data_IF_042275803270
#
_entry.id   IF_042275803270
#
_cell.length_a   1.000
_cell.length_b   1.000
_cell.length_c   1.000
_cell.angle_alpha   90.00
_cell.angle_beta   90.00
_cell.angle_gamma   90.00
#
_symmetry.space_group_name_H-M   'P 1'
#
loop_
_entity.id
_entity.type
_entity.pdbx_description
1 polymer ?
#
# COMPACT_ATOMS: atom_id res chain seq x y z
N UNK A 1 -16.93 -8.64 39.46
CA UNK A 1 -17.03 -7.96 38.19
C UNK A 1 -15.63 -7.92 37.54
N UNK A 2 -15.95 -8.32 36.38
CA UNK A 2 -14.99 -8.77 35.51
C UNK A 2 -15.03 -7.12 34.72
N UNK A 3 -13.68 -6.40 34.39
CA UNK A 3 -13.48 -5.14 33.73
C UNK A 3 -13.33 -5.62 32.20
N UNK A 4 -14.35 -5.60 31.77
CA UNK A 4 -14.19 -5.67 30.04
C UNK A 4 -13.33 -4.72 30.34
N UNK A 5 -12.23 -4.70 29.56
CA UNK A 5 -10.82 -4.17 28.54
C UNK A 5 -11.15 -3.75 27.30
N UNK A 6 -12.68 -3.34 27.31
CA UNK A 6 -12.84 -2.60 25.83
C UNK A 6 -11.60 -1.93 25.42
N UNK A 7 -10.71 -2.26 24.67
CA UNK A 7 -9.67 -2.19 24.03
C UNK A 7 -10.38 -1.35 23.01
N UNK A 8 -10.06 -0.11 22.08
CA UNK A 8 -10.64 0.59 21.04
C UNK A 8 -10.05 -0.73 19.73
N UNK A 9 -10.30 -0.34 19.21
CA UNK A 9 -10.20 -2.15 17.72
C UNK A 9 -9.29 -1.07 16.83
N UNK A 10 -7.83 -1.62 17.13
CA UNK A 10 -7.00 -1.17 16.37
C UNK A 10 -7.21 -0.66 14.93
N UNK A 11 -6.70 0.01 14.22
CA UNK A 11 -7.11 0.01 12.69
C UNK A 11 -8.41 0.52 12.38
N UNK A 12 -8.62 1.83 12.50
CA UNK A 12 -10.45 2.35 12.36
C UNK A 12 -10.17 3.18 11.29
N UNK A 13 -10.63 2.85 10.16
CA UNK A 13 -10.49 3.71 8.91
C UNK A 13 -11.54 4.20 8.19
N UNK A 14 -11.40 5.52 7.50
CA UNK A 14 -12.18 6.31 6.59
C UNK A 14 -11.56 5.59 4.78
N UNK A 15 -12.77 4.97 4.66
CA UNK A 15 -12.23 4.74 3.15
C UNK A 15 -12.82 5.93 2.44
N UNK A 16 -11.51 6.30 1.26
CA UNK A 16 -12.05 7.31 0.53
C UNK A 16 -12.03 6.73 -1.34
N UNK A 17 -12.39 7.17 -2.13
CA UNK A 17 -12.79 6.75 -3.36
C UNK A 17 -12.64 8.07 -4.42
N UNK A 18 -12.42 8.22 -4.99
CA UNK A 18 -12.18 9.10 -6.71
C UNK A 18 -12.90 8.41 -7.88
N UNK A 19 -14.32 9.08 -8.50
CA UNK A 19 -14.55 8.07 -9.59
C UNK A 19 -14.36 9.98 -10.45
N UNK A 20 -13.74 9.94 -11.46
CA UNK A 20 -13.04 10.86 -12.34
C UNK A 20 -13.28 10.40 -14.22
N UNK A 21 -13.53 11.44 -14.46
CA UNK A 21 -13.76 11.00 -16.23
C UNK A 21 -12.23 11.37 -16.82
N UNK A 22 -11.40 11.49 -16.02
CA UNK A 22 -10.23 11.47 -16.97
C UNK A 22 -9.12 10.39 -16.39
N UNK A 23 -9.62 9.37 -15.35
CA UNK A 23 -8.56 8.37 -15.08
C UNK A 23 -9.70 7.63 -15.77
N UNK A 24 -8.69 6.08 -16.27
CA UNK A 24 -8.92 5.07 -16.93
C UNK A 24 -9.87 4.20 -15.86
N UNK A 25 -10.98 3.05 -17.03
CA UNK A 25 -11.78 3.04 -16.38
C UNK A 25 -11.85 2.07 -15.02
N UNK A 26 -10.49 1.21 -14.83
CA UNK A 26 -10.08 0.75 -14.42
C UNK A 26 -9.32 0.84 -12.83
N UNK A 27 -9.21 2.22 -13.18
CA UNK A 27 -8.55 3.20 -11.63
C UNK A 27 -9.71 4.02 -11.33
N UNK A 28 -10.94 4.08 -12.10
CA UNK A 28 -12.17 4.62 -11.18
C UNK A 28 -12.60 4.26 -9.65
N UNK A 29 -12.71 4.70 -8.73
CA UNK A 29 -13.56 4.21 -7.45
C UNK A 29 -14.90 4.20 -8.03
N UNK A 30 -15.79 3.32 -7.54
CA UNK A 30 -17.29 2.93 -8.04
C UNK A 30 -17.57 2.00 -6.36
N UNK A 31 -19.08 2.48 -6.40
CA UNK A 31 -19.40 1.61 -4.93
C UNK A 31 -18.76 0.69 -4.30
N UNK A 32 -18.75 -0.38 -5.78
CA UNK A 32 -18.09 -1.87 -5.40
C UNK A 32 -17.25 -2.13 -5.39
N UNK A 33 -16.37 -1.18 -5.71
CA UNK A 33 -14.54 -1.19 -5.88
C UNK A 33 -14.40 -0.58 -3.93
N UNK A 34 -15.29 0.38 -3.15
CA UNK A 34 -15.35 0.35 -2.18
C UNK A 34 -16.14 -0.22 -0.94
N UNK A 35 -17.00 -1.23 -1.78
CA UNK A 35 -17.02 -2.83 -1.04
C UNK A 35 -16.11 -3.73 -0.54
N UNK A 36 -15.86 -3.92 -1.74
CA UNK A 36 -14.55 -4.64 -1.35
C UNK A 36 -13.15 -4.10 -0.89
N UNK A 37 -12.98 -2.91 -1.12
CA UNK A 37 -12.05 -2.07 -0.11
C UNK A 37 -12.16 -2.00 0.90
N UNK A 38 -13.17 -2.31 1.74
CA UNK A 38 -14.30 -2.54 3.08
C UNK A 38 -13.87 -3.89 3.43
N UNK A 39 -14.00 -4.74 2.34
CA UNK A 39 -13.56 -6.39 2.69
C UNK A 39 -12.21 -6.76 2.91
N UNK A 40 -11.88 -5.96 1.96
CA UNK A 40 -10.03 -5.97 2.31
C UNK A 40 -9.20 -5.42 3.26
N UNK A 41 -9.91 -4.48 4.25
CA UNK A 41 -9.80 -3.86 5.37
C UNK A 41 -9.93 -5.01 6.32
N UNK A 42 -11.73 -5.37 6.65
CA UNK A 42 -11.58 -6.58 7.30
C UNK A 42 -10.83 -7.57 7.79
N UNK A 43 -10.49 -8.17 5.90
CA UNK A 43 -9.37 -9.09 5.98
C UNK A 43 -7.64 -8.71 6.73
N UNK A 44 -7.85 -7.28 6.33
CA UNK A 44 -6.31 -6.92 7.40
C UNK A 44 -6.82 -6.91 8.65
N UNK A 45 -7.96 -6.82 9.25
CA UNK A 45 -7.83 -6.75 10.88
C UNK A 45 -8.28 -5.41 11.42
N UNK A 46 -8.47 -4.66 9.96
CA UNK A 46 -9.17 -3.28 10.23
C UNK A 46 -10.69 -3.45 10.32
N UNK A 47 -11.08 -1.98 11.17
CA UNK A 47 -12.60 -1.36 10.72
C UNK A 47 -12.58 -0.15 10.27
N UNK A 48 -14.15 -0.66 9.07
CA UNK A 48 -14.53 0.61 8.38
C UNK A 48 -15.21 1.66 9.19
N UNK A 49 -14.89 2.83 8.90
CA UNK A 49 -15.63 3.72 10.12
C UNK A 49 -16.86 4.63 9.62
N UNK A 50 -16.08 4.85 8.23
CA UNK A 50 -16.95 5.57 6.95
C UNK A 50 -16.23 5.64 5.55
N UNK A 51 -17.14 6.02 5.01
CA UNK A 51 -16.81 6.12 3.35
C UNK A 51 -17.27 7.33 2.43
N UNK A 52 -16.04 7.81 1.75
CA UNK A 52 -16.38 9.01 1.03
C UNK A 52 -16.28 8.65 -0.59
N UNK A 53 -17.07 8.84 -1.49
CA UNK A 53 -16.87 8.57 -2.50
C UNK A 53 -16.89 10.12 -3.23
N UNK A 54 -16.40 10.83 -4.02
CA UNK A 54 -16.27 12.08 -4.96
C UNK A 54 -16.09 11.84 -6.03
N UNK A 55 -17.19 12.22 -6.82
CA UNK A 55 -17.19 12.57 -8.30
C UNK A 55 -16.54 13.74 -9.08
N UNK A 56 -15.23 13.81 -9.92
CA UNK A 56 -15.13 14.63 -10.41
C UNK A 56 -14.52 14.75 -12.14
N UNK A 57 -13.82 15.70 -12.90
CA UNK A 57 -13.85 15.73 -14.31
C UNK A 57 -12.14 15.15 -13.87
N UNK A 58 -11.05 15.32 -13.30
CA UNK A 58 -10.12 14.70 -12.83
C UNK A 58 -9.62 14.73 -11.66
N UNK A 59 -8.26 14.08 -11.12
CA UNK A 59 -7.68 13.83 -10.32
C UNK A 59 -6.97 15.13 -9.94
N UNK A 60 -7.00 15.82 -8.05
CA UNK A 60 -6.68 16.94 -8.12
C UNK A 60 -5.09 16.60 -7.88
N UNK A 61 -3.70 17.34 -8.36
CA UNK A 61 -2.85 17.04 -8.94
C UNK A 61 -1.72 16.77 -7.17
N UNK A 62 -2.28 18.08 -6.24
CA UNK A 62 -1.66 17.96 -4.88
C UNK A 62 -2.15 16.58 -4.05
N UNK A 63 -3.83 16.67 -4.10
CA UNK A 63 -4.20 16.07 -3.28
C UNK A 63 -5.34 14.60 -3.36
N UNK A 64 -5.27 14.65 -4.70
CA UNK A 64 -6.16 13.77 -5.90
C UNK A 64 -7.09 13.83 -5.57
N UNK A 65 -8.16 14.42 -4.04
CA UNK A 65 -9.77 14.82 -3.89
C UNK A 65 -9.62 16.41 -4.24
N UNK A 66 -10.62 16.72 -4.37
CA UNK A 66 -10.80 18.37 -4.00
C UNK A 66 -10.97 18.55 -2.57
N UNK A 67 -10.42 20.02 -2.44
CA UNK A 67 -9.87 20.66 -1.23
C UNK A 67 -10.77 20.56 -0.16
N UNK A 68 -12.47 21.04 -0.65
CA UNK A 68 -13.38 20.51 -0.07
C UNK A 68 -14.01 19.37 0.63
N UNK A 69 -13.57 17.86 -0.32
CA UNK A 69 -13.64 16.93 0.03
C UNK A 69 -12.57 15.97 0.80
N UNK A 70 -11.07 16.85 1.09
CA UNK A 70 -10.32 16.74 2.12
C UNK A 70 -10.44 17.18 3.49
N UNK A 71 -11.27 18.61 3.23
CA UNK A 71 -12.34 19.07 4.98
C UNK A 71 -13.21 18.13 5.43
N UNK A 72 -13.96 17.75 4.58
CA UNK A 72 -15.30 16.63 4.50
C UNK A 72 -14.48 15.22 5.39
N UNK A 73 -13.21 15.05 4.33
CA UNK A 73 -12.56 13.68 5.16
C UNK A 73 -12.29 14.08 6.43
N UNK A 74 -11.28 15.18 7.05
CA UNK A 74 -11.04 15.23 7.96
C UNK A 74 -11.74 15.85 8.74
N UNK A 75 -13.19 15.87 8.84
CA UNK A 75 -14.15 16.12 9.76
C UNK A 75 -14.61 14.43 10.46
N UNK A 76 -14.79 14.00 9.10
CA UNK A 76 -14.83 12.42 9.40
C UNK A 76 -14.10 11.92 10.00
N UNK A 77 -12.86 11.81 9.93
CA UNK A 77 -11.75 11.13 10.74
C UNK A 77 -12.10 11.20 12.26
N UNK A 78 -12.14 12.87 12.36
CA UNK A 78 -12.78 13.33 14.12
C UNK A 78 -13.89 12.82 14.41
N UNK A 79 -14.57 13.05 13.76
CA UNK A 79 -15.83 12.49 14.53
C UNK A 79 -15.82 10.90 14.60
N UNK A 80 -15.22 10.44 13.89
CA UNK A 80 -15.23 8.78 13.80
C UNK A 80 -14.24 8.15 14.76
N UNK A 81 -13.37 9.18 15.30
CA UNK A 81 -11.72 8.85 15.93
C UNK A 81 -11.17 7.90 15.34
N UNK A 82 -11.09 7.86 13.87
CA UNK A 82 -10.33 6.97 12.47
C UNK A 82 -8.70 7.42 12.70
N UNK A 83 -8.12 6.13 13.07
CA UNK A 83 -6.77 5.79 13.03
C UNK A 83 -5.99 6.06 11.60
N UNK A 84 -6.55 6.04 10.73
CA UNK A 84 -6.05 6.02 9.13
C UNK A 84 -7.09 6.11 7.85
N UNK A 85 -6.78 6.54 6.75
CA UNK A 85 -7.41 6.91 6.01
C UNK A 85 -7.09 6.19 4.91
N UNK A 86 -7.89 5.04 4.35
CA UNK A 86 -7.36 4.62 2.97
C UNK A 86 -8.22 4.70 1.25
N UNK A 87 -7.61 5.12 0.79
CA UNK A 87 -7.74 5.59 -0.75
C UNK A 87 -7.88 4.17 -1.67
N UNK A 88 -8.93 4.06 -2.58
CA UNK A 88 -9.25 2.88 -3.57
C UNK A 88 -8.25 3.17 -4.53
N UNK A 89 -7.69 4.47 -4.83
CA UNK A 89 -7.42 5.18 -6.01
C UNK A 89 -5.64 5.06 -5.58
N UNK A 90 -5.10 4.63 -6.39
CA UNK A 90 -3.53 4.54 -6.08
C UNK A 90 -3.01 6.24 -6.14
N UNK A 91 -2.07 6.30 -5.04
CA UNK A 91 -1.65 8.03 -4.71
C UNK A 91 -0.04 7.97 -5.15
N UNK A 92 0.25 8.85 -5.67
CA UNK A 92 1.56 9.40 -5.73
C UNK A 92 2.50 9.43 -4.09
N UNK A 93 3.43 9.31 -4.58
CA UNK A 93 4.27 9.55 -2.88
C UNK A 93 4.10 11.06 -2.71
N UNK A 94 3.89 11.87 -2.89
CA UNK A 94 3.56 13.47 -3.18
C UNK A 94 1.91 13.33 -2.60
N UNK A 95 1.06 13.07 -3.14
CA UNK A 95 0.00 13.05 -2.82
C UNK A 95 -0.57 12.65 -1.04
N UNK A 96 0.44 10.94 -1.07
CA UNK A 96 -0.34 10.02 0.60
C UNK A 96 0.73 11.58 1.44
N UNK A 97 2.08 12.05 0.94
CA UNK A 97 2.41 12.90 2.23
C UNK A 97 1.91 14.35 2.30
N UNK A 98 1.01 14.87 0.97
CA UNK A 98 0.06 16.03 1.73
C UNK A 98 -0.99 15.79 2.05
N UNK A 99 -1.80 14.51 2.00
CA UNK A 99 -2.66 13.81 2.36
C UNK A 99 -2.22 13.57 4.20
N UNK A 100 -1.28 13.21 4.50
CA UNK A 100 -1.27 13.06 5.31
C UNK A 100 -1.00 13.71 6.37
N UNK A 101 -0.49 15.37 5.75
CA UNK A 101 -0.28 16.10 6.51
C UNK A 101 -1.00 17.06 7.11
N UNK A 102 -2.77 17.11 5.64
CA UNK A 102 -3.43 17.45 5.82
C UNK A 102 -4.67 16.99 7.10
N UNK A 103 -4.68 15.55 6.87
CA UNK A 103 -5.79 15.06 7.37
C UNK A 103 -5.17 14.76 9.01
N UNK A 104 -3.81 14.39 8.98
CA UNK A 104 -3.12 14.22 10.41
C UNK A 104 -3.30 12.84 11.36
N UNK A 105 -3.54 12.04 10.36
CA UNK A 105 -3.58 10.43 10.30
C UNK A 105 -2.81 9.62 9.22
N UNK A 106 -2.62 8.75 9.46
CA UNK A 106 -1.93 7.82 8.46
C UNK A 106 -2.74 7.74 7.29
N UNK A 107 -2.18 7.93 6.18
CA UNK A 107 -3.10 7.62 4.53
C UNK A 107 -2.27 6.78 4.20
N UNK A 108 -3.10 5.74 3.66
CA UNK A 108 -2.81 4.63 2.66
C UNK A 108 -3.56 4.52 1.30
N UNK A 109 -3.34 3.63 0.62
CA UNK A 109 -3.85 3.47 -0.76
C UNK A 109 -4.30 2.23 -0.41
N UNK A 110 -4.78 1.49 -1.56
CA UNK A 110 -5.29 0.03 -2.10
C UNK A 110 -3.96 -1.12 -2.36
N UNK A 111 -3.30 -0.62 -2.45
CA UNK A 111 -2.22 -0.98 -2.89
C UNK A 111 -1.53 -1.59 -1.59
N UNK A 112 -1.31 -0.51 -0.64
CA UNK A 112 -0.60 -0.66 0.71
C UNK A 112 -1.08 -1.52 1.48
N UNK A 113 -2.59 -1.86 1.51
CA UNK A 113 -3.71 -2.51 2.43
C UNK A 113 -3.60 -3.67 1.71
N UNK A 114 -3.33 -4.52 0.25
CA UNK A 114 -3.22 -5.63 -0.22
C UNK A 114 -1.78 -5.96 0.41
N UNK A 115 -0.60 -5.45 0.14
CA UNK A 115 0.86 -5.67 0.27
C UNK A 115 0.59 -6.15 1.88
N UNK A 116 0.18 -5.29 3.00
CA UNK A 116 0.29 -5.72 4.33
C UNK A 116 -0.87 -6.93 4.13
N UNK A 117 -1.95 -7.34 3.80
CA UNK A 117 -2.81 -8.32 3.39
C UNK A 117 -1.61 -9.85 3.40
N UNK A 118 -0.76 -9.62 1.78
CA UNK A 118 -0.05 -10.24 1.35
C UNK A 118 1.12 -10.77 2.20
N UNK A 119 1.55 -9.52 3.31
CA UNK A 119 2.82 -10.08 4.38
C UNK A 119 2.26 -10.71 5.27
N UNK A 120 1.06 -10.74 5.81
CA UNK A 120 0.55 -11.74 6.76
C UNK A 120 0.45 -12.89 6.06
N UNK A 121 -0.24 -13.40 5.21
CA UNK A 121 -0.74 -14.50 5.39
C UNK A 121 0.26 -15.25 3.91
N UNK A 122 1.64 -14.49 3.59
CA UNK A 122 2.88 -15.41 3.01
C UNK A 122 3.43 -16.84 3.90
N UNK A 123 2.95 -17.70 3.60
CA UNK A 123 3.55 -19.04 4.47
C UNK A 123 5.30 -19.32 3.91
N UNK A 124 5.12 -19.46 2.05
CA UNK A 124 6.25 -19.92 1.70
C UNK A 124 7.40 -19.03 1.44
N UNK A 125 9.09 -19.19 1.54
CA UNK A 125 9.93 -18.67 1.27
C UNK A 125 9.55 -17.91 0.11
N UNK A 126 9.38 -18.35 -0.92
CA UNK A 126 9.20 -17.67 -2.08
C UNK A 126 8.29 -16.43 -2.35
N UNK A 127 7.14 -16.84 -1.48
CA UNK A 127 5.80 -15.67 -0.89
C UNK A 127 6.22 -14.37 -0.16
N UNK A 128 6.92 -15.01 0.79
CA UNK A 128 7.92 -13.53 1.65
C UNK A 128 8.63 -12.81 0.93
N UNK A 129 9.31 -13.46 0.16
CA UNK A 129 10.77 -12.71 -0.38
C UNK A 129 9.76 -11.33 -1.17
N UNK A 130 8.46 -12.25 -2.45
CA UNK A 130 8.12 -11.43 -3.30
C UNK A 130 7.47 -10.10 -2.74
N UNK A 131 6.77 -10.60 -1.46
CA UNK A 131 5.75 -9.69 -0.85
C UNK A 131 6.63 -8.38 -0.25
N UNK A 132 8.18 -8.88 0.45
CA UNK A 132 8.74 -7.93 1.26
C UNK A 132 9.82 -7.35 -0.15
N UNK A 133 9.83 -8.05 -1.46
CA UNK A 133 10.57 -7.03 -2.55
C UNK A 133 9.51 -5.87 -2.82
N UNK A 134 8.12 -6.49 -3.19
CA UNK A 134 7.27 -5.76 -3.38
C UNK A 134 6.72 -4.37 -2.46
N UNK A 135 6.85 -4.49 -0.87
CA UNK A 135 6.77 -3.32 0.10
C UNK A 135 8.22 -2.91 0.12
N UNK A 136 9.49 -2.81 -0.33
CA UNK A 136 10.38 -2.17 -0.59
C UNK A 136 10.42 -1.35 -1.70
N UNK A 137 9.86 -1.99 -2.88
CA UNK A 137 9.60 -1.14 -4.43
C UNK A 137 8.50 -0.26 -4.47
N UNK A 138 7.70 -0.19 -3.44
CA UNK A 138 6.36 0.35 -3.01
C UNK A 138 6.87 1.54 -2.30
N UNK A 139 7.89 1.37 -1.04
CA UNK A 139 8.32 2.47 -0.18
C UNK A 139 9.23 3.47 -0.33
N UNK A 140 9.91 2.55 -1.37
CA UNK A 140 11.08 3.21 -1.76
C UNK A 140 10.94 4.60 -2.23
N UNK A 141 10.22 4.79 -3.03
CA UNK A 141 9.47 6.08 -3.94
C UNK A 141 8.87 7.21 -2.80
N UNK A 142 8.22 6.48 -2.24
CA UNK A 142 7.81 7.23 -0.63
C UNK A 142 8.49 8.22 -0.03
N UNK A 143 9.46 7.16 0.56
CA UNK A 143 10.56 8.38 1.36
C UNK A 143 11.51 8.92 0.80
N UNK A 144 11.60 8.48 -0.43
CA UNK A 144 12.19 9.83 -1.55
C UNK A 144 11.46 11.20 -1.76
N UNK A 145 10.41 10.98 -2.05
CA UNK A 145 9.38 12.22 -1.29
C UNK A 145 9.78 13.32 -0.18
N UNK A 146 9.34 11.95 0.91
CA UNK A 146 9.56 12.90 2.28
C UNK A 146 10.98 13.34 2.49
N UNK A 147 11.98 13.14 2.27
CA UNK A 147 13.47 13.73 2.23
C UNK A 147 13.16 14.73 1.59
N UNK A 148 13.00 14.84 -0.27
CA UNK A 148 13.41 16.02 -0.59
C UNK A 148 12.66 17.19 -0.07
N UNK A 149 11.88 17.19 1.10
CA UNK A 149 10.91 18.17 1.75
C UNK A 149 11.78 18.60 2.47
N UNK A 150 12.14 17.66 3.34
CA UNK A 150 12.82 17.91 4.80
C UNK A 150 14.18 18.97 4.36
N UNK A 151 15.01 18.56 3.34
CA UNK A 151 16.03 19.15 2.88
C UNK A 151 15.42 20.66 2.32
N UNK A 152 14.18 21.04 1.39
CA UNK A 152 13.34 21.98 1.44
C UNK A 152 12.77 22.71 2.72
N UNK A 153 12.93 22.85 3.49
CA UNK A 153 12.93 23.32 5.04
C UNK A 153 13.48 23.52 6.21
N UNK A 154 14.64 22.94 5.37
CA UNK A 154 16.35 23.55 6.08
C UNK A 154 17.14 24.51 5.47
N UNK A 155 16.35 24.60 4.62
CA UNK A 155 17.25 25.76 3.35
C UNK A 155 17.96 27.03 3.78
N UNK A 156 19.03 26.47 4.22
CA UNK A 156 20.40 27.28 4.30
C UNK A 156 21.56 26.70 3.53
N UNK A 157 21.24 27.71 2.40
CA UNK A 157 22.49 28.12 1.68
C UNK A 157 24.40 27.28 1.51
N UNK A 158 24.46 26.40 1.53
CA UNK A 158 25.57 25.94 2.22
C UNK A 158 26.56 24.93 2.56
N UNK A 159 25.32 24.00 3.25
CA UNK A 159 25.88 23.49 4.71
C UNK A 159 24.90 22.06 4.35
N UNK A 160 26.04 20.77 3.38
CA UNK A 160 25.66 19.66 3.65
C UNK A 160 25.52 19.42 5.27
N UNK A 161 23.96 19.05 5.55
CA UNK A 161 23.91 18.96 7.13
C UNK A 161 23.95 17.19 7.41
N UNK A 162 24.45 16.96 8.44
CA UNK A 162 24.50 15.03 8.63
C UNK A 162 23.07 14.78 8.12
N UNK A 163 22.01 15.13 7.72
CA UNK A 163 20.56 14.64 7.49
C UNK A 163 20.53 13.85 5.86
N UNK A 164 21.72 14.78 5.05
CA UNK A 164 22.15 14.84 4.00
C UNK A 164 22.55 13.23 3.61
N UNK A 165 23.76 13.06 4.64
CA UNK A 165 24.63 11.67 4.52
C UNK A 165 23.48 10.11 5.12
N UNK A 166 23.01 10.85 5.98
CA UNK A 166 21.39 9.51 6.62
C UNK A 166 20.50 9.54 5.56
N UNK A 167 20.13 10.18 4.80
CA UNK A 167 19.49 9.75 3.69
C UNK A 167 20.26 9.35 2.84
N UNK A 168 21.20 9.38 2.13
CA UNK A 168 21.97 8.52 1.43
C UNK A 168 22.26 7.45 2.15
N UNK A 169 22.53 7.12 3.44
CA UNK A 169 22.62 5.98 3.58
C UNK A 169 21.54 4.81 3.99
N UNK A 170 20.47 5.43 3.90
CA UNK A 170 19.08 4.62 4.09
C UNK A 170 18.47 4.34 2.96
N UNK A 171 18.84 5.45 1.68
CA UNK A 171 18.22 5.00 0.17
C UNK A 171 19.23 3.60 -0.24
N UNK A 172 20.97 4.10 0.35
CA UNK A 172 21.76 3.07 -0.24
C UNK A 172 21.29 1.23 0.46
N UNK A 173 21.00 1.54 1.95
CA UNK A 173 20.74 0.56 2.20
C UNK A 173 19.05 -0.53 1.81
N UNK A 174 18.53 0.38 1.43
CA UNK A 174 16.87 -0.19 0.98
C UNK A 174 17.76 -0.51 -0.68
N UNK A 175 18.03 0.11 -1.62
CA UNK A 175 18.62 -0.52 -3.05
C UNK A 175 19.28 -1.92 -2.23
N UNK A 176 20.35 -2.10 -1.92
CA UNK A 176 21.38 -2.76 -1.37
C UNK A 176 19.77 -4.11 -1.29
N UNK A 177 19.21 -3.71 0.20
CA UNK A 177 18.18 -5.06 0.07
C UNK A 177 17.32 -5.57 -0.46
N UNK A 178 16.78 -4.92 -1.42
CA UNK A 178 16.57 -4.54 -2.64
C UNK A 178 16.74 -5.82 -3.82
N UNK A 179 17.87 -5.29 -3.86
CA UNK A 179 19.19 -6.08 -4.76
C UNK A 179 19.22 -7.93 -4.50
N UNK A 180 19.38 -7.65 -3.10
CA UNK A 180 19.64 -9.26 -2.36
C UNK A 180 18.64 -10.02 -2.17
N UNK A 181 17.20 -9.13 -2.24
CA UNK A 181 15.97 -9.86 -2.19
C UNK A 181 15.09 -10.38 -3.52
N UNK A 182 15.81 -9.36 -5.03
CA UNK A 182 16.09 -10.19 -6.13
C UNK A 182 16.87 -11.19 -6.75
N UNK A 183 18.04 -11.40 -6.05
CA UNK A 183 19.28 -12.23 -6.27
C UNK A 183 18.60 -13.88 -5.62
N UNK A 184 18.05 -13.84 -3.97
CA UNK A 184 17.58 -14.79 -3.44
C UNK A 184 16.36 -15.11 -4.36
N UNK A 185 15.49 -14.76 -4.51
CA UNK A 185 14.11 -14.78 -5.61
C UNK A 185 14.46 -15.40 -7.14
N UNK A 186 15.60 -14.71 -7.47
CA UNK A 186 16.36 -15.59 -8.88
C UNK A 186 16.76 -17.33 -8.36
N UNK A 187 17.34 -16.97 -7.33
CA UNK A 187 17.99 -18.63 -7.03
C UNK A 187 16.91 -19.87 -6.94
N UNK A 188 15.86 -19.08 -5.97
CA UNK A 188 14.65 -19.99 -5.81
C UNK A 188 13.80 -20.41 -7.37
N UNK A 189 13.80 -19.29 -7.77
CA UNK A 189 13.21 -19.88 -9.55
C UNK A 189 14.08 -20.60 -10.27
N UNK A 190 15.42 -20.65 -9.96
CA UNK A 190 16.78 -21.60 -10.53
C UNK A 190 16.26 -22.66 -9.94
N UNK A 191 16.24 -23.29 -8.53
CA UNK A 191 15.70 -24.51 -8.21
C UNK A 191 14.85 -25.21 -8.19
N UNK A 192 13.45 -24.38 -8.81
CA UNK A 192 12.26 -24.99 -9.14
C UNK A 192 12.48 -24.90 -10.51
N UNK A 193 12.96 -24.28 -11.56
CA UNK A 193 13.08 -25.25 -12.92
C UNK A 193 14.21 -26.34 -12.83
N UNK A 194 14.91 -26.50 -12.11
CA UNK A 194 15.36 -28.28 -12.02
C UNK A 194 15.17 -28.80 -11.47
N UNK A 195 13.98 -28.65 -10.30
CA UNK A 195 12.33 -29.61 -9.86
C UNK A 195 11.97 -29.79 -11.06
N UNK A 196 11.24 -28.65 -11.86
CA UNK A 196 10.49 -29.15 -12.73
C UNK A 196 10.62 -29.75 -14.17
N UNK A 197 12.23 -29.90 -14.35
CA UNK A 197 13.08 -30.94 -15.76
C UNK A 197 12.95 -32.25 -15.05
N UNK A 198 13.41 -32.51 -13.37
CA UNK A 198 13.26 -33.80 -13.03
C UNK A 198 12.14 -34.19 -12.71
N UNK A 199 11.34 -33.20 -12.68
CA UNK A 199 9.65 -34.00 -13.12
C UNK A 199 9.13 -34.59 -14.22
N UNK A 200 9.51 -33.85 -15.47
CA UNK A 200 9.46 -33.79 -16.80
C UNK A 200 10.45 -35.02 -17.40
N UNK A 201 11.23 -35.55 -16.57
CA UNK A 201 12.47 -35.98 -17.03
C UNK A 201 11.51 -37.75 -16.13
N UNK A 202 11.13 -37.59 -15.25
CA UNK A 202 10.68 -39.00 -14.47
C UNK A 202 9.00 -39.16 -15.09
N UNK A 203 8.63 -38.41 -15.75
CA UNK A 203 7.32 -38.64 -16.44
C UNK A 203 5.88 -38.56 -15.85
N UNK A 204 6.38 -37.61 -14.92
CA UNK A 204 5.11 -37.01 -13.44
C UNK A 204 4.38 -36.62 -14.11
N UNK A 205 2.96 -36.95 -14.55
CA UNK A 205 2.00 -35.63 -15.17
C UNK A 205 1.89 -34.58 -13.94
N UNK A 206 1.56 -33.31 -15.43
CA UNK A 206 1.45 -32.11 -14.85
C UNK A 206 0.09 -31.67 -14.67
N UNK A 207 -0.91 -31.43 -13.98
CA UNK A 207 -2.48 -30.47 -14.03
C UNK A 207 -2.31 -29.49 -13.53
N UNK A 208 -2.86 -28.59 -14.60
CA UNK A 208 -3.25 -27.22 -14.37
C UNK A 208 -4.36 -27.04 -14.13
N UNK A 209 -5.19 -26.58 -12.76
CA UNK A 209 -6.27 -26.26 -12.33
C UNK A 209 -6.54 -24.32 -12.73
N UNK A 210 -7.35 -24.22 -13.77
CA UNK A 210 -7.33 -23.30 -14.48
C UNK A 210 -9.28 -22.38 -13.92
N UNK A 211 -9.03 -21.23 -13.96
CA UNK A 211 -10.59 -20.64 -13.76
C UNK A 211 -10.47 -19.14 -13.17
N UNK A 212 -11.29 -18.65 -13.29
CA UNK A 212 -11.57 -17.02 -12.98
C UNK A 212 -11.47 -16.88 -11.18
N UNK A 213 -10.68 -15.34 -11.02
CA UNK A 213 -10.33 -15.46 -9.51
C UNK A 213 -11.63 -15.58 -8.70
N UNK A 214 -11.55 -15.63 -7.41
CA UNK A 214 -12.53 -16.11 -6.92
C UNK A 214 -13.37 -17.80 -6.87
N UNK A 215 -12.76 -18.38 -7.86
CA UNK A 215 -13.34 -19.74 -8.35
C UNK A 215 -13.05 -21.25 -7.51
N UNK A 216 -12.46 -20.62 -6.31
CA UNK A 216 -12.17 -21.14 -4.78
C UNK A 216 -11.01 -22.73 -5.41
N UNK A 217 -10.15 -22.01 -6.39
CA UNK A 217 -8.93 -22.70 -7.21
C UNK A 217 -7.63 -23.36 -5.54
N UNK A 218 -7.62 -22.30 -4.83
CA UNK A 218 -6.83 -22.47 -4.09
C UNK A 218 -6.87 -23.07 -2.32
#
# INVERSE_FOLDING_TARGET
MTETNTQKPKNRAVLVGLWAYRLEREENATEESMEELSDLLKTAGGECVGTVLQQKDAPDPRTFIGEGKVAEVRELVRAMDADMVIFDNSLSPSQQRVLGEELKVQVLDRSALILDIFAQRARTREGRLQVELAQYKYLLPRLLGMWKHLERQEGAIGTRGPGETQLESDRRHIHRKIAKLESELKEVRRVRATQRERRIKNEVPVVAIVGYTNAGKS
#
